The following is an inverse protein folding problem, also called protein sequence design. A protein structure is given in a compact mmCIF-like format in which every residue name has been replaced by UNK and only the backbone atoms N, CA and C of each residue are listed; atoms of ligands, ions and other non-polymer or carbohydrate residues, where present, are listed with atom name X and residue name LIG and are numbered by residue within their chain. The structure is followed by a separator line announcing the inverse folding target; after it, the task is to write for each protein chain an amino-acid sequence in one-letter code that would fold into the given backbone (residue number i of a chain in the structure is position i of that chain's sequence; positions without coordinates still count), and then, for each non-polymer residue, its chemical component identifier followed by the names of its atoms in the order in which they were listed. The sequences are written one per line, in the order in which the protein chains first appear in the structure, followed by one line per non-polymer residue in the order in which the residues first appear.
data_IF_317565095292
#
_entry.id   IF_317565095292
#
_cell.length_a   1.000
_cell.length_b   1.000
_cell.length_c   1.000
_cell.angle_alpha   90.00
_cell.angle_beta   90.00
_cell.angle_gamma   90.00
#
_symmetry.space_group_name_H-M   'P 1'
#
loop_
_entity.id
_entity.type
_entity.pdbx_description
1 polymer ?
#
# COMPACT_ATOMS: atom_id res chain seq x y z
N UNK A 1 17.95 -2.53 11.99
CA UNK A 1 17.22 -1.69 10.73
C UNK A 1 16.43 -2.20 10.44
N UNK A 2 15.15 -1.92 9.80
CA UNK A 2 14.24 -2.28 9.39
C UNK A 2 13.70 -2.55 8.17
N UNK A 3 13.93 -3.84 7.25
CA UNK A 3 13.87 -3.95 6.12
C UNK A 3 13.20 -3.13 5.57
N UNK A 4 13.41 -2.04 4.20
CA UNK A 4 12.31 -1.20 3.67
C UNK A 4 12.05 -2.02 2.86
N UNK A 5 10.24 -1.94 3.31
CA UNK A 5 9.22 -2.64 1.98
C UNK A 5 9.17 -2.44 0.64
N UNK A 6 9.77 -3.13 0.10
CA UNK A 6 9.75 -3.70 -1.55
C UNK A 6 8.94 -3.41 -2.32
N UNK A 7 8.35 -2.98 -3.56
CA UNK A 7 7.68 -3.00 -4.43
C UNK A 7 7.45 -4.22 -4.80
N UNK A 8 8.61 -4.86 -5.31
CA UNK A 8 8.17 -6.46 -5.65
C UNK A 8 7.55 -6.99 -4.86
N UNK A 9 7.80 -6.90 -3.49
CA UNK A 9 7.41 -7.81 -2.57
C UNK A 9 5.85 -8.04 -2.43
N UNK A 10 5.24 -6.55 -2.57
CA UNK A 10 4.14 -6.00 -2.39
C UNK A 10 3.47 -6.98 -3.72
N UNK A 11 3.71 -6.65 -4.91
CA UNK A 11 3.45 -7.54 -6.02
C UNK A 11 3.42 -8.71 -6.10
N UNK A 12 4.51 -9.34 -5.47
CA UNK A 12 4.39 -10.72 -4.98
C UNK A 12 3.16 -11.47 -4.22
N UNK A 13 2.90 -10.99 -3.53
CA UNK A 13 1.65 -10.67 -2.17
C UNK A 13 0.71 -10.88 -2.84
N UNK A 14 0.34 -9.66 -3.70
CA UNK A 14 -1.05 -8.90 -4.09
C UNK A 14 -1.22 -8.86 -5.90
N UNK A 15 -0.08 -9.50 -6.74
CA UNK A 15 -0.48 -9.11 -7.73
C UNK A 15 -0.07 -7.80 -8.16
N UNK A 16 -0.70 -7.50 -9.63
CA UNK A 16 -0.82 -6.62 -9.82
C UNK A 16 -1.81 -5.58 -9.27
N UNK A 17 -1.49 -3.98 -9.06
CA UNK A 17 -2.85 -3.52 -8.49
C UNK A 17 -3.39 -3.01 -9.28
N UNK A 18 -4.86 -2.93 -9.07
CA UNK A 18 -5.77 -2.79 -9.98
C UNK A 18 -6.23 -1.24 -10.59
N UNK A 19 -5.73 -0.36 -10.01
CA UNK A 19 -5.22 1.12 -10.12
C UNK A 19 -3.93 1.66 -9.58
N UNK A 20 -3.12 2.27 -10.58
CA UNK A 20 -1.69 2.84 -9.94
C UNK A 20 -2.27 4.52 -10.56
N UNK A 21 -2.04 5.30 -9.18
CA UNK A 21 -2.02 6.73 -9.70
C UNK A 21 -1.47 7.49 -9.32
N UNK A 22 -0.47 8.33 -10.04
CA UNK A 22 0.84 8.86 -9.66
C UNK A 22 2.07 8.51 -10.74
N UNK A 23 3.30 8.47 -10.38
CA UNK A 23 4.40 7.78 -10.59
C UNK A 23 5.75 8.01 -9.60
N UNK A 24 6.59 7.29 -9.45
CA UNK A 24 7.37 7.44 -8.38
C UNK A 24 8.01 8.25 -9.02
N UNK A 25 8.39 8.48 -10.00
CA UNK A 25 9.31 9.93 -10.87
C UNK A 25 9.19 10.78 -11.42
N UNK A 26 7.66 10.98 -10.78
CA UNK A 26 7.16 12.60 -10.40
C UNK A 26 7.62 13.40 -9.22
N UNK A 27 7.95 14.44 -9.88
CA UNK A 27 8.48 15.04 -8.44
C UNK A 27 7.12 15.81 -7.94
N UNK A 28 6.19 15.26 -8.16
CA UNK A 28 4.55 16.20 -7.46
C UNK A 28 4.07 15.59 -6.61
N UNK A 29 4.32 15.51 -5.69
CA UNK A 29 3.69 14.80 -4.36
C UNK A 29 2.70 15.16 -3.64
N UNK A 30 1.60 14.61 -3.24
CA UNK A 30 0.33 14.50 -2.91
C UNK A 30 0.25 14.03 -1.41
N UNK A 31 -0.63 14.36 -0.50
CA UNK A 31 -1.16 14.33 1.03
C UNK A 31 -2.55 13.47 1.03
N UNK A 32 -2.37 12.24 1.43
CA UNK A 32 -3.91 11.41 1.73
C UNK A 32 -3.92 10.81 2.98
N UNK A 33 -4.58 10.83 3.99
CA UNK A 33 -4.66 9.56 4.83
C UNK A 33 -3.67 10.23 5.73
N UNK A 34 -3.19 11.06 6.24
CA UNK A 34 -1.86 11.63 6.49
C UNK A 34 -0.48 11.48 6.10
N UNK A 35 -0.46 10.64 4.81
CA UNK A 35 1.01 10.06 3.85
C UNK A 35 0.86 10.93 2.78
N UNK A 36 2.21 11.46 2.34
CA UNK A 36 2.63 12.08 1.76
C UNK A 36 3.18 10.98 0.37
N UNK A 37 2.74 11.23 -0.79
CA UNK A 37 3.38 9.91 -1.71
C UNK A 37 3.30 10.81 -2.94
N UNK A 38 4.01 10.16 -3.91
CA UNK A 38 3.94 10.46 -5.49
C UNK A 38 3.48 9.19 -6.56
N UNK A 39 3.10 8.25 -5.54
CA UNK A 39 2.58 7.40 -6.24
C UNK A 39 1.52 6.51 -5.47
N UNK A 40 0.27 6.35 -5.32
CA UNK A 40 -0.88 5.24 -4.89
C UNK A 40 -0.73 3.47 -5.79
N UNK A 41 -0.85 2.85 -5.09
CA UNK A 41 -1.49 1.35 -5.13
C UNK A 41 -2.82 1.05 -4.95
N UNK A 42 -3.91 1.16 -5.67
CA UNK A 42 -5.15 0.12 -4.96
C UNK A 42 -5.93 -0.88 -5.19
N UNK A 43 -5.33 -1.70 -4.37
CA UNK A 43 -5.94 -3.16 -4.56
C UNK A 43 -7.60 -3.41 -3.97
N UNK A 44 -8.22 -3.71 -5.06
CA UNK A 44 -9.99 -4.27 -4.54
C UNK A 44 -9.80 -5.86 -4.32
N UNK A 45 -10.13 -6.13 -3.25
CA UNK A 45 -10.61 -7.59 -2.98
C UNK A 45 -9.43 -8.65 -2.96
N UNK A 46 -8.19 -7.99 -2.33
CA UNK A 46 -6.68 -8.84 -2.49
C UNK A 46 -7.20 -9.93 -1.58
N UNK A 47 -6.99 -11.13 -2.65
CA UNK A 47 -7.08 -12.57 -1.72
C UNK A 47 -6.08 -12.87 -0.71
N UNK A 48 -4.79 -12.39 -0.84
CA UNK A 48 -3.87 -12.72 0.22
C UNK A 48 -3.08 -11.71 0.98
N UNK A 49 -4.62 -10.26 1.27
CA UNK A 49 -4.31 -9.55 2.74
C UNK A 49 -4.04 -9.70 3.88
N UNK A 50 -3.42 -9.34 4.48
CA UNK A 50 -3.13 -10.10 5.75
C UNK A 50 -4.01 -9.63 6.75
N UNK A 51 -4.71 -8.30 6.21
CA UNK A 51 -5.58 -7.50 7.74
C UNK A 51 -7.36 -8.31 6.98
N UNK A 52 -7.48 -9.44 5.63
CA UNK A 52 -8.39 -9.80 5.03
C UNK A 52 -9.19 -8.07 4.80
N UNK A 53 -8.88 -7.25 4.29
CA UNK A 53 -9.41 -6.06 3.95
C UNK A 53 -10.22 -6.14 2.38
N UNK A 54 -11.48 -5.48 2.35
CA UNK A 54 -12.13 -5.25 1.44
C UNK A 54 -11.37 -4.32 0.10
N UNK A 55 -10.60 -3.39 0.27
CA UNK A 55 -9.81 -2.22 -0.39
C UNK A 55 -8.67 -1.94 0.25
N UNK A 56 -7.43 -1.95 0.08
CA UNK A 56 -6.17 -1.80 0.43
C UNK A 56 -6.00 -0.95 -0.42
N UNK A 57 -5.14 0.26 -0.24
CA UNK A 57 -4.44 1.01 -0.57
C UNK A 57 -3.33 1.27 0.05
N UNK A 58 -1.34 1.23 -0.61
CA UNK A 58 -0.26 1.71 -0.59
C UNK A 58 0.42 2.78 -1.32
N UNK A 59 0.96 3.18 -0.35
CA UNK A 59 1.38 4.57 -1.01
C UNK A 59 2.69 4.83 -0.64
N UNK A 60 3.66 5.49 -2.24
CA UNK A 60 5.13 5.30 -1.97
C UNK A 60 5.10 6.61 -2.53
N UNK A 61 6.44 7.41 -1.62
CA UNK A 61 7.28 8.34 -2.02
C UNK A 61 8.28 8.18 -2.45
N UNK A 62 8.49 8.38 -3.97
CA UNK A 62 9.73 7.54 -4.88
C UNK A 62 9.25 6.37 -4.61
N UNK A 63 10.58 5.26 -4.27
CA UNK A 63 10.44 4.56 -4.30
C UNK A 63 10.53 3.45 -2.78
N UNK A 64 9.86 4.04 -1.83
CA UNK A 64 10.21 4.01 -0.58
C UNK A 64 8.46 4.15 -0.05
N UNK A 65 8.51 2.83 0.34
CA UNK A 65 6.86 2.92 1.15
C UNK A 65 6.71 3.42 2.20
N UNK A 66 5.90 4.14 2.35
CA UNK A 66 5.33 5.19 3.48
C UNK A 66 4.18 4.82 4.48
N UNK A 67 3.09 4.39 4.03
CA UNK A 67 2.36 3.63 4.54
C UNK A 67 1.08 2.94 3.38
N UNK A 68 0.16 2.06 4.53
CA UNK A 68 -1.07 1.00 3.89
C UNK A 68 -2.48 1.66 4.63
N UNK A 69 -3.41 1.88 4.07
CA UNK A 69 -4.89 2.19 4.82
C UNK A 69 -5.40 0.90 3.74
N UNK A 70 -6.40 0.53 4.62
CA UNK A 70 -7.38 -0.50 4.44
C UNK A 70 -9.08 -0.02 4.72
N UNK A 71 -9.79 -0.29 3.57
CA UNK A 71 -11.87 -0.47 3.93
C UNK A 71 -11.58 -2.09 4.22
N UNK A 72 -12.67 -1.91 4.88
CA UNK A 72 -13.35 -3.03 5.41
C UNK A 72 -14.81 -3.59 4.90
N UNK A 73 -15.13 -2.79 4.17
CA UNK A 73 -16.60 -2.89 3.15
C UNK A 73 -16.61 -1.73 1.95
N UNK A 74 -16.85 -1.50 1.42
CA UNK A 74 -17.56 -0.78 0.21
C UNK A 74 -17.85 0.77 0.41
N UNK A 75 -18.34 1.17 1.65
CA UNK A 75 -18.58 2.35 2.23
C UNK A 75 -17.68 2.48 3.40
N UNK A 76 -17.51 1.79 4.04
CA UNK A 76 -16.56 2.36 5.29
C UNK A 76 -15.32 2.91 5.06
N UNK A 77 -14.72 3.64 6.51
CA UNK A 77 -13.85 4.69 6.11
C UNK A 77 -12.46 4.11 6.03
N UNK A 78 -11.09 4.61 5.13
CA UNK A 78 -10.22 4.34 5.39
C UNK A 78 -9.68 4.55 6.98
N UNK A 79 -8.69 2.99 6.96
CA UNK A 79 -8.42 3.01 8.22
C UNK A 79 -6.39 2.89 8.07
N UNK A 80 -5.81 3.13 8.65
CA UNK A 80 -3.65 3.15 8.71
C UNK A 80 -4.13 1.93 9.24
N UNK A 81 -3.11 0.96 8.59
CA UNK A 81 -2.48 -0.22 8.15
C UNK A 81 -1.73 -0.76 8.90
N UNK A 82 -0.90 -1.14 9.96
CA UNK A 82 0.16 -1.88 9.68
C UNK A 82 0.76 -3.07 9.94
N UNK A 83 -0.37 -4.35 9.52
CA UNK A 83 0.09 -5.57 9.43
C UNK A 83 0.85 -5.83 7.80
N UNK A 84 0.49 -4.90 6.96
CA UNK A 84 1.19 -5.45 6.02
C UNK A 84 2.78 -5.65 5.99
N UNK A 85 2.89 -4.36 6.93
CA UNK A 85 4.63 -4.11 7.48
C UNK A 85 5.11 -4.98 8.23
N UNK A 86 4.22 -5.58 9.38
CA UNK A 86 4.47 -6.61 10.05
C UNK A 86 4.87 -8.09 8.69
N UNK A 87 3.66 -8.50 8.03
CA UNK A 87 4.04 -9.36 7.27
C UNK A 87 5.08 -9.69 6.42
N UNK A 88 5.43 -8.12 5.64
CA UNK A 88 6.58 -8.18 4.85
C UNK A 88 7.75 -8.12 5.52
N UNK A 89 7.90 -7.25 6.94
CA UNK A 89 9.30 -7.49 7.36
C UNK A 89 9.86 -8.99 8.00
N UNK A 90 8.52 -10.15 8.18
CA UNK A 90 9.30 -11.38 8.48
C UNK A 90 9.19 -12.74 7.07
N UNK A 91 9.10 -11.78 6.46
CA UNK A 91 9.76 -12.61 5.04
C UNK A 91 10.65 -12.67 4.00
N UNK A 92 11.71 -11.57 5.10
CA UNK A 92 12.92 -11.52 4.83
C UNK A 92 13.97 -12.34 5.54
#
# INVERSE_FOLDING_TARGET
MASSIRRNDVVKLFGTPDRTEGSVNEPREREENGFRFNERWLYKRPRNDPARAYERVIYWHRYDFVGSCIRRSPDGPWEVDGSLAGCLSQAA
#
